data_IF_439059224884
#
_entry.id   IF_439059224884
#
_cell.length_a   1.000
_cell.length_b   1.000
_cell.length_c   1.000
_cell.angle_alpha   90.00
_cell.angle_beta   90.00
_cell.angle_gamma   90.00
#
_symmetry.space_group_name_H-M   'P 1'
#
loop_
_entity.id
_entity.type
_entity.pdbx_description
1 polymer ?
#
# COMPACT_ATOMS: atom_id res chain seq x y z
N UNK A 1 5.88 8.10 -12.11
CA UNK A 1 4.78 6.96 -12.00
C UNK A 1 3.50 7.57 -11.67
N UNK A 2 2.61 7.46 -12.28
CA UNK A 2 1.46 8.13 -11.38
C UNK A 2 0.29 6.65 -11.33
N UNK A 3 -0.19 6.00 -10.60
CA UNK A 3 -0.99 5.34 -10.17
C UNK A 3 -1.92 5.86 -9.26
N UNK A 4 -3.24 6.25 -9.73
CA UNK A 4 -3.96 6.78 -8.75
C UNK A 4 -4.75 5.29 -8.63
N UNK A 5 -4.58 4.49 -7.89
CA UNK A 5 -5.70 3.55 -6.95
C UNK A 5 -6.53 4.35 -6.51
N UNK A 6 -7.54 4.41 -6.98
CA UNK A 6 -8.54 4.92 -6.61
C UNK A 6 -10.00 4.04 -6.08
N UNK A 7 -10.24 4.13 -4.55
CA UNK A 7 -11.57 3.14 -4.15
C UNK A 7 -12.55 3.81 -3.83
N UNK A 8 -13.72 3.96 -4.70
CA UNK A 8 -14.62 4.30 -4.47
C UNK A 8 -15.57 3.34 -3.71
N UNK A 9 -16.23 3.69 -1.97
CA UNK A 9 -17.46 2.55 -1.23
C UNK A 9 -18.97 4.06 -1.70
N UNK A 10 -19.58 3.71 -2.19
CA UNK A 10 -20.44 3.99 -2.76
C UNK A 10 -21.97 3.49 -1.71
N UNK A 11 -22.19 4.16 -0.36
CA UNK A 11 -23.83 3.89 0.20
C UNK A 11 -24.53 4.63 -0.50
N UNK A 12 -25.99 3.77 -0.47
CA UNK A 12 -27.27 4.56 -0.74
C UNK A 12 -28.19 3.99 -0.23
N UNK A 13 -29.16 4.50 0.61
CA UNK A 13 -30.57 4.25 1.38
C UNK A 13 -31.67 4.46 0.58
N UNK A 14 -32.37 3.24 0.34
CA UNK A 14 -33.55 3.09 -0.51
C UNK A 14 -34.35 3.26 0.63
N UNK A 15 -35.27 4.32 0.74
CA UNK A 15 -36.83 4.67 1.46
C UNK A 15 -36.12 4.76 3.01
N UNK A 16 -38.02 5.17 3.28
CA UNK A 16 -37.60 5.77 4.80
C UNK A 16 -37.94 4.52 5.66
N UNK A 17 -38.34 3.75 5.59
CA UNK A 17 -38.61 2.98 6.50
C UNK A 17 -38.01 1.57 6.32
N UNK A 18 -36.84 1.04 5.69
CA UNK A 18 -35.57 0.42 6.13
C UNK A 18 -34.48 0.96 5.54
N UNK A 19 -33.51 0.31 6.52
CA UNK A 19 -32.10 0.91 6.17
C UNK A 19 -31.21 0.00 5.18
N UNK A 20 -31.40 -0.25 3.98
CA UNK A 20 -30.52 -1.45 3.08
C UNK A 20 -29.53 -0.61 2.89
N UNK A 21 -28.42 -0.64 3.33
CA UNK A 21 -27.33 -0.76 2.65
C UNK A 21 -26.48 -1.08 1.75
N UNK A 22 -26.37 -1.13 0.50
CA UNK A 22 -25.86 -1.45 -0.30
C UNK A 22 -24.07 -0.91 -0.59
N UNK A 23 -23.51 -1.77 -0.39
CA UNK A 23 -21.86 -1.27 -0.73
C UNK A 23 -21.17 -1.90 -2.02
N UNK A 24 -21.02 -0.98 -2.61
CA UNK A 24 -19.50 -1.61 -3.49
C UNK A 24 -18.44 -1.18 -3.57
N UNK A 25 -17.61 -2.12 -3.66
CA UNK A 25 -16.00 -1.90 -3.34
C UNK A 25 -15.51 -1.69 -5.20
N UNK A 26 -14.88 -0.81 -5.26
CA UNK A 26 -14.71 -0.22 -6.55
C UNK A 26 -12.99 0.20 -6.56
N UNK A 27 -12.43 -0.75 -7.29
CA UNK A 27 -10.88 -0.76 -7.38
C UNK A 27 -10.95 -0.37 -8.62
N UNK A 28 -10.02 0.86 -8.73
CA UNK A 28 -9.75 1.54 -10.43
C UNK A 28 -8.06 1.79 -10.12
N UNK A 29 -7.13 0.76 -11.55
CA UNK A 29 -5.84 1.38 -11.44
C UNK A 29 -6.07 2.09 -12.98
N UNK A 30 -5.56 3.48 -13.19
CA UNK A 30 -5.29 4.33 -13.88
C UNK A 30 -4.02 4.45 -14.47
N UNK A 31 -3.71 4.18 -15.76
CA UNK A 31 -1.80 4.04 -16.37
C UNK A 31 -2.06 5.45 -17.55
N UNK A 32 -1.09 6.47 -17.15
CA UNK A 32 -1.87 7.86 -17.27
C UNK A 32 -3.20 8.13 -17.54
N UNK A 33 -3.44 8.65 -18.35
CA UNK A 33 -5.15 9.23 -18.50
C UNK A 33 -6.02 8.27 -18.93
N UNK A 34 -5.58 7.00 -18.82
CA UNK A 34 -6.44 5.46 -19.33
C UNK A 34 -6.79 4.97 -18.04
N UNK A 35 -8.05 4.32 -17.87
CA UNK A 35 -8.52 3.03 -16.74
C UNK A 35 -8.32 1.99 -17.67
N UNK A 36 -6.93 1.45 -17.21
CA UNK A 36 -6.53 0.04 -17.39
C UNK A 36 -6.79 -1.24 -17.02
N UNK A 37 -7.90 -0.71 -15.23
CA UNK A 37 -8.23 -1.89 -14.59
C UNK A 37 -9.24 -1.43 -13.87
N UNK A 38 -9.96 -2.17 -13.59
CA UNK A 38 -11.16 -2.14 -12.57
C UNK A 38 -11.82 -3.15 -12.00
N UNK A 39 -12.31 -3.54 -11.17
CA UNK A 39 -12.94 -4.65 -10.14
C UNK A 39 -13.80 -3.25 -9.24
N UNK A 40 -15.21 -4.16 -9.72
CA UNK A 40 -16.27 -3.44 -8.52
C UNK A 40 -16.46 -5.13 -8.11
N UNK A 41 -17.15 -4.48 -6.35
CA UNK A 41 -17.51 -6.24 -6.08
C UNK A 41 -18.60 -5.14 -5.62
N UNK A 42 -20.19 -5.98 -5.46
CA UNK A 42 -21.54 -5.85 -4.51
C UNK A 42 -21.13 -6.75 -3.59
N UNK A 43 -21.08 -5.91 -2.02
CA UNK A 43 -20.83 -6.35 -1.33
C UNK A 43 -22.30 -7.53 -0.70
N UNK A 44 -23.09 -7.34 -0.78
CA UNK A 44 -24.15 -7.90 -1.22
C UNK A 44 -24.74 -8.95 -1.96
N UNK A 45 -24.47 -8.77 -3.19
CA UNK A 45 -24.80 -10.02 -4.04
C UNK A 45 -23.49 -10.73 -4.54
N UNK A 46 -22.61 -10.46 -4.22
CA UNK A 46 -21.11 -10.84 -4.77
C UNK A 46 -20.76 -10.60 -6.10
N UNK A 47 -21.99 -9.68 -7.14
CA UNK A 47 -21.38 -9.73 -8.37
C UNK A 47 -20.60 -8.71 -8.66
N UNK A 48 -19.80 -9.41 -9.47
CA UNK A 48 -18.51 -8.92 -10.29
C UNK A 48 -18.34 -8.23 -11.39
N UNK A 49 -18.18 -7.14 -11.13
CA UNK A 49 -18.01 -6.70 -12.77
C UNK A 49 -16.27 -6.16 -12.90
N UNK A 50 -15.60 -6.79 -13.96
CA UNK A 50 -14.07 -6.47 -14.16
C UNK A 50 -13.86 -6.15 -15.31
N UNK A 51 -12.97 -4.93 -15.11
CA UNK A 51 -12.21 -5.01 -16.98
C UNK A 51 -10.96 -4.78 -16.35
N UNK A 52 -10.02 -5.42 -17.60
CA UNK A 52 -8.91 -5.41 -17.74
C UNK A 52 -8.11 -5.00 -19.49
N UNK A 53 -7.08 -4.21 -19.54
CA UNK A 53 -6.60 -3.99 -20.76
C UNK A 53 -5.52 -4.74 -20.74
N UNK A 54 -5.09 -5.70 -21.34
CA UNK A 54 -3.92 -6.51 -21.07
C UNK A 54 -2.58 -5.85 -21.65
N UNK A 55 -2.30 -5.20 -22.77
CA UNK A 55 -2.07 -4.96 -23.23
C UNK A 55 -0.97 -3.37 -22.40
N UNK A 56 -2.25 -2.72 -21.84
CA UNK A 56 -1.57 -2.00 -21.17
C UNK A 56 -1.26 -2.21 -19.40
N UNK A 57 -1.75 -3.04 -19.16
CA UNK A 57 -1.15 -3.75 -17.86
C UNK A 57 0.15 -4.64 -18.16
N UNK A 58 0.43 -5.01 -19.17
CA UNK A 58 1.83 -5.57 -19.35
C UNK A 58 2.81 -4.36 -20.02
N UNK A 59 2.75 -3.55 -20.44
CA UNK A 59 3.31 -1.75 -20.30
C UNK A 59 3.65 -1.37 -18.63
N UNK A 60 2.63 -1.51 -17.69
CA UNK A 60 2.65 -1.06 -16.65
C UNK A 60 3.49 -2.07 -15.66
N UNK A 61 3.24 -3.38 -16.03
CA UNK A 61 4.19 -4.58 -15.11
C UNK A 61 5.88 -4.23 -15.14
N UNK A 62 5.74 -4.23 -16.96
CA UNK A 62 7.47 -4.18 -17.46
C UNK A 62 7.77 -2.78 -16.59
N UNK A 63 7.27 -1.92 -16.51
CA UNK A 63 7.65 -0.31 -16.20
C UNK A 63 7.91 -0.61 -14.80
N UNK A 64 7.03 -1.14 -14.21
CA UNK A 64 7.24 -1.57 -12.55
C UNK A 64 8.26 -2.57 -12.32
N UNK A 65 8.77 -3.78 -13.24
CA UNK A 65 9.61 -4.60 -12.82
C UNK A 65 10.86 -3.85 -13.26
N UNK A 66 11.11 -3.06 -14.13
CA UNK A 66 12.38 -1.87 -14.33
C UNK A 66 12.77 -1.46 -12.98
N UNK A 67 11.96 -0.47 -12.31
CA UNK A 67 12.27 0.04 -11.09
C UNK A 67 11.92 -0.51 -9.95
N UNK A 68 11.56 -1.77 -9.59
CA UNK A 68 11.07 -2.26 -8.33
C UNK A 68 12.15 -3.63 -8.68
N UNK A 69 11.87 -4.46 -7.43
CA UNK A 69 12.72 -5.76 -7.26
C UNK A 69 12.23 -7.04 -7.74
N UNK A 70 10.88 -6.81 -7.87
CA UNK A 70 9.67 -7.46 -8.05
C UNK A 70 8.88 -7.33 -9.49
N UNK A 71 8.26 -8.29 -9.73
CA UNK A 71 7.00 -7.60 -10.86
C UNK A 71 5.29 -7.07 -10.53
N UNK A 72 4.66 -6.50 -10.64
CA UNK A 72 3.54 -6.01 -10.03
C UNK A 72 2.65 -7.40 -10.59
N UNK A 73 1.66 -7.80 -9.43
CA UNK A 73 0.64 -8.77 -9.39
C UNK A 73 -0.20 -8.20 -9.46
N UNK A 74 -1.33 -8.55 -9.87
CA UNK A 74 -2.84 -8.17 -9.77
C UNK A 74 -3.50 -8.41 -7.92
N UNK A 75 -3.16 -9.58 -7.57
CA UNK A 75 -3.33 -9.81 -6.64
C UNK A 75 -2.84 -8.79 -5.61
N UNK A 76 -1.89 -8.50 -5.74
CA UNK A 76 -1.88 -7.71 -4.88
C UNK A 76 -2.06 -5.78 -4.66
N UNK A 77 -2.62 -5.40 -5.87
CA UNK A 77 -3.49 -4.76 -5.94
C UNK A 77 -5.50 -4.66 -5.23
N UNK A 78 -5.27 -5.94 -5.11
CA UNK A 78 -6.63 -6.24 -4.53
C UNK A 78 -6.38 -6.11 -3.41
N UNK A 79 -5.51 -6.65 -2.46
CA UNK A 79 -5.26 -6.56 -0.90
C UNK A 79 -4.56 -5.15 -0.33
N UNK A 80 -4.72 -4.16 -1.66
CA UNK A 80 -3.82 -3.11 -1.06
C UNK A 80 -4.31 -2.51 0.57
N UNK A 81 -5.78 -2.61 0.61
CA UNK A 81 -6.58 -2.11 1.79
C UNK A 81 -5.87 -2.85 3.46
N UNK A 82 -5.90 -4.01 3.39
CA UNK A 82 -5.07 -5.00 4.77
C UNK A 82 -4.49 -4.15 5.23
N UNK A 83 -3.04 -3.29 4.70
CA UNK A 83 -2.30 -2.88 5.21
C UNK A 83 -2.41 -1.72 6.06
N UNK A 84 -1.62 -1.41 6.92
CA UNK A 84 -1.98 0.01 8.34
C UNK A 84 -0.66 0.09 8.84
N UNK A 85 -0.49 1.39 8.40
CA UNK A 85 1.27 1.50 9.18
C UNK A 85 0.72 2.04 10.43
N UNK A 86 1.94 1.74 11.77
CA UNK A 86 1.59 1.96 13.25
C UNK A 86 2.47 0.96 13.83
N UNK A 87 2.81 1.23 15.09
CA UNK A 87 3.08 0.17 16.13
C UNK A 87 2.04 -0.58 16.70
N UNK A 88 0.90 0.00 16.87
CA UNK A 88 -0.60 -0.82 17.70
C UNK A 88 -1.40 0.20 17.21
N UNK A 89 -2.67 -1.11 17.03
CA UNK A 89 -4.11 -0.43 16.67
C UNK A 89 -4.99 -0.91 17.57
N UNK A 90 -6.29 0.24 17.52
CA UNK A 90 -7.51 -0.06 18.44
C UNK A 90 -7.09 -0.18 20.31
N UNK A 91 -8.51 -0.39 20.79
CA UNK A 91 -8.31 -0.36 22.09
C UNK A 91 -7.68 -0.89 23.19
N UNK A 92 -6.91 -1.86 22.52
CA UNK A 92 -5.87 -2.79 23.96
C UNK A 92 -4.63 -2.70 23.15
N UNK A 93 -4.23 -1.63 22.11
CA UNK A 93 -3.24 -1.18 21.59
C UNK A 93 -2.28 -2.44 21.11
N UNK A 94 -2.79 -3.82 20.61
CA UNK A 94 -2.31 -4.52 19.46
C UNK A 94 -1.35 -3.93 18.99
N UNK A 95 -0.26 -4.82 18.25
CA UNK A 95 1.03 -5.16 17.93
C UNK A 95 0.15 -4.92 16.15
N UNK A 96 0.26 -4.23 15.27
CA UNK A 96 -0.71 -4.44 13.82
C UNK A 96 0.42 -6.13 13.63
N UNK A 97 -0.08 -6.69 12.78
CA UNK A 97 0.52 -7.52 12.26
C UNK A 97 1.64 -7.94 11.55
N UNK A 98 1.77 -6.01 10.40
CA UNK A 98 2.61 -6.68 9.55
C UNK A 98 3.59 -5.41 10.41
N UNK A 99 3.61 -4.81 11.89
CA UNK A 99 4.38 -4.33 12.47
C UNK A 99 5.48 -5.40 13.12
N UNK A 100 4.51 -6.61 13.31
CA UNK A 100 5.09 -7.77 14.47
C UNK A 100 6.57 -8.16 12.92
N UNK A 101 5.82 -8.47 11.90
CA UNK A 101 6.47 -9.05 10.92
C UNK A 101 8.03 -8.07 10.54
N UNK A 102 7.72 -7.03 10.71
CA UNK A 102 8.89 -5.72 10.07
C UNK A 102 9.75 -6.37 10.87
N UNK A 103 9.47 -6.18 12.23
CA UNK A 103 10.39 -6.70 13.64
C UNK A 103 11.23 -7.93 13.33
N UNK A 104 10.25 -8.78 13.23
CA UNK A 104 11.04 -10.41 13.44
C UNK A 104 12.26 -10.12 11.98
N UNK A 105 11.76 -10.19 10.60
CA UNK A 105 12.73 -10.11 9.70
C UNK A 105 13.35 -8.98 9.79
N UNK A 106 13.41 -7.97 10.61
CA UNK A 106 15.05 -6.85 11.07
C UNK A 106 15.65 -7.54 12.24
N UNK A 107 15.21 -8.41 13.00
CA UNK A 107 15.79 -8.90 13.83
C UNK A 107 16.74 -9.68 13.15
N UNK A 108 16.35 -10.45 11.88
CA UNK A 108 16.87 -11.53 11.06
C UNK A 108 18.13 -10.70 9.95
N UNK A 109 18.03 -9.28 10.19
CA UNK A 109 18.77 -8.77 9.38
C UNK A 109 18.13 -9.08 7.35
N UNK A 110 17.00 -9.58 6.93
CA UNK A 110 16.67 -10.14 6.56
C UNK A 110 16.08 -9.00 4.93
N UNK A 111 17.25 -8.39 4.06
CA UNK A 111 17.18 -8.04 2.82
C UNK A 111 15.80 -8.17 2.04
N UNK A 112 16.30 -9.77 1.68
CA UNK A 112 15.44 -9.70 0.61
C UNK A 112 13.86 -10.16 0.79
N UNK A 113 13.31 -10.10 2.56
CA UNK A 113 12.17 -10.03 2.76
C UNK A 113 11.70 -8.37 2.30
N UNK A 114 12.60 -7.38 3.06
CA UNK A 114 12.18 -5.85 2.63
C UNK A 114 11.99 -5.48 1.46
N UNK A 115 13.17 -6.20 0.70
CA UNK A 115 12.68 -6.05 -0.84
C UNK A 115 11.84 -6.42 -1.51
N UNK A 116 11.03 -7.25 -0.50
CA UNK A 116 9.30 -7.68 -1.52
C UNK A 116 8.49 -6.67 -1.17
N UNK A 117 8.56 -6.37 -0.06
CA UNK A 117 7.81 -5.19 0.77
C UNK A 117 7.91 -3.88 -0.26
N UNK A 118 9.09 -3.03 -0.32
CA UNK A 118 9.49 -1.88 -1.14
C UNK A 118 8.87 -2.41 -2.26
N UNK A 119 8.96 -3.51 -2.93
CA UNK A 119 8.41 -3.73 -4.70
C UNK A 119 6.94 -3.97 -4.24
N UNK A 120 6.34 -4.08 -2.94
CA UNK A 120 4.43 -4.15 -2.89
C UNK A 120 4.14 -2.56 -3.37
N UNK A 121 2.86 -2.83 -4.03
CA UNK A 121 2.20 -2.02 -4.65
C UNK A 121 1.43 -0.62 -3.05
N UNK A 122 1.33 -1.81 -1.96
CA UNK A 122 0.87 -1.06 -0.91
C UNK A 122 2.05 0.00 -0.55
N UNK A 123 1.54 1.17 -0.10
CA UNK A 123 2.28 2.25 0.76
C UNK A 123 2.60 2.01 1.87
N UNK A 124 1.85 1.18 2.91
CA UNK A 124 1.78 1.07 4.22
C UNK A 124 3.56 -0.18 4.40
N UNK A 125 2.84 -1.01 3.40
CA UNK A 125 4.35 -2.09 3.21
C UNK A 125 5.42 -1.14 2.76
N UNK A 126 5.68 -0.19 1.78
CA UNK A 126 6.82 0.72 1.44
C UNK A 126 6.96 1.53 2.73
N UNK A 127 6.22 1.64 3.76
CA UNK A 127 6.51 2.76 4.52
C UNK A 127 7.61 1.90 5.12
N UNK A 128 6.75 0.51 5.95
CA UNK A 128 7.43 -0.15 6.64
C UNK A 128 8.74 -0.82 6.48
N UNK A 129 9.18 -0.69 4.61
CA UNK A 129 10.68 -1.21 4.37
C UNK A 129 11.13 -0.11 4.44
N UNK A 130 10.68 1.37 3.81
CA UNK A 130 11.70 2.39 4.37
C UNK A 130 11.96 2.27 5.80
N UNK A 131 11.37 2.18 6.54
CA UNK A 131 12.03 2.57 8.21
C UNK A 131 12.74 1.22 8.23
N UNK A 132 12.37 -0.16 7.90
CA UNK A 132 13.83 -1.02 7.93
C UNK A 132 14.84 -1.01 7.57
N UNK A 133 15.06 -0.41 6.29
CA UNK A 133 16.11 -0.18 5.43
C UNK A 133 17.14 1.20 6.24
N UNK A 134 16.13 2.01 6.83
CA UNK A 134 17.06 2.95 7.43
C UNK A 134 17.72 2.56 8.64
N UNK A 135 16.95 1.70 9.42
CA UNK A 135 17.12 0.61 10.93
C UNK A 135 18.53 -0.15 10.66
N UNK A 136 18.93 -0.81 9.48
CA UNK A 136 19.20 -1.85 8.72
C UNK A 136 20.74 -0.87 8.33
N UNK A 137 20.70 0.61 7.84
CA UNK A 137 22.26 1.37 7.54
C UNK A 137 22.53 1.52 9.18
N UNK A 138 21.47 2.27 9.73
CA UNK A 138 21.93 2.41 11.51
C UNK A 138 22.84 1.26 11.70
N UNK A 139 22.68 -0.13 11.95
CA UNK A 139 23.37 -0.93 11.96
C UNK A 139 24.43 -1.27 11.03
N UNK A 140 25.17 -0.19 9.79
CA UNK A 140 25.83 -0.76 8.95
C UNK A 140 25.74 -1.41 8.15
N UNK A 141 24.33 -1.81 7.83
CA UNK A 141 24.10 -2.66 6.32
C UNK A 141 24.40 -1.68 5.33
N UNK A 142 25.51 -2.08 4.09
CA UNK A 142 24.78 -1.13 2.73
C UNK A 142 24.01 -1.76 1.64
N UNK A 143 23.08 -0.51 1.61
CA UNK A 143 21.82 -0.40 0.60
C UNK A 143 22.40 -0.26 -1.05
N UNK A 144 21.76 -0.95 -1.88
CA UNK A 144 22.32 -1.36 -2.97
C UNK A 144 22.04 0.09 -3.34
N UNK A 145 22.33 0.37 -4.91
CA UNK A 145 21.99 1.46 -5.35
C UNK A 145 20.80 1.89 -5.75
N UNK A 146 20.22 0.75 -6.33
CA UNK A 146 18.71 0.39 -6.44
C UNK A 146 17.88 0.67 -5.65
N UNK A 147 18.31 0.29 -4.00
CA UNK A 147 17.30 0.34 -2.90
C UNK A 147 17.15 1.79 -2.35
N UNK A 148 18.86 2.45 -2.66
CA UNK A 148 18.54 3.78 -2.29
C UNK A 148 17.91 4.62 -3.42
N UNK A 149 18.16 4.53 -4.37
CA UNK A 149 17.13 4.91 -5.68
C UNK A 149 15.57 4.86 -4.83
N UNK A 150 14.97 3.99 -4.66
CA UNK A 150 13.76 3.85 -4.65
C UNK A 150 13.68 4.11 -3.40
N UNK A 151 14.23 4.45 -1.77
CA UNK A 151 14.19 5.11 -1.11
C UNK A 151 14.21 6.70 -1.15
N UNK A 152 14.58 7.47 -2.33
CA UNK A 152 14.73 8.68 -2.61
C UNK A 152 13.43 9.14 -2.75
N UNK A 153 12.85 8.50 -3.95
CA UNK A 153 11.62 8.28 -4.16
C UNK A 153 10.55 8.43 -3.46
N UNK A 154 10.29 7.63 -2.49
CA UNK A 154 9.19 7.89 -1.77
C UNK A 154 9.33 9.11 -0.25
N UNK A 155 10.85 9.31 -0.22
CA UNK A 155 11.09 10.88 0.27
C UNK A 155 10.07 11.87 -0.48
N UNK A 156 9.77 11.68 -1.52
CA UNK A 156 9.08 13.02 -2.52
C UNK A 156 7.81 12.64 -3.00
N UNK A 157 7.41 11.40 -2.33
CA UNK A 157 6.17 10.34 -2.47
C UNK A 157 4.63 11.17 -1.71
N UNK A 158 3.86 11.75 -2.68
CA UNK A 158 2.97 12.44 -1.86
C UNK A 158 1.47 12.34 -1.85
N UNK A 159 1.44 10.42 -2.07
CA UNK A 159 0.45 9.91 -1.94
C UNK A 159 0.20 9.25 -0.57
N UNK A 160 -1.00 9.34 -0.13
CA UNK A 160 -1.72 8.82 1.33
C UNK A 160 -1.53 7.52 1.38
N UNK A 161 -0.94 7.49 3.19
CA UNK A 161 -0.86 5.90 3.43
C UNK A 161 -1.49 5.81 4.44
N UNK A 162 -2.90 4.83 5.10
CA UNK A 162 -3.23 4.52 6.57
C UNK A 162 -2.58 4.86 7.49
N UNK A 163 -2.27 5.30 8.84
CA UNK A 163 -2.03 5.01 9.62
C UNK A 163 -2.71 4.49 10.74
N UNK A 164 -2.33 4.34 11.78
CA UNK A 164 -2.88 4.00 13.28
C UNK A 164 -1.85 4.06 14.43
N UNK A 165 -2.50 4.87 15.36
CA UNK A 165 -1.47 5.16 16.86
C UNK A 165 -2.69 4.84 17.57
N UNK A 166 -2.56 3.66 18.30
CA UNK A 166 -3.52 3.44 19.54
C UNK A 166 -5.18 3.61 19.15
N UNK A 167 -5.40 4.61 19.79
CA UNK A 167 -6.69 4.21 19.10
C UNK A 167 -7.70 5.39 18.22
N UNK A 168 -6.78 5.80 17.38
CA UNK A 168 -6.57 6.95 16.01
C UNK A 168 -5.93 6.37 14.88
N UNK A 169 -7.10 6.20 13.95
CA UNK A 169 -7.10 5.90 12.54
C UNK A 169 -7.63 7.44 11.72
N UNK A 170 -6.23 7.43 11.00
CA UNK A 170 -5.94 8.49 10.08
C UNK A 170 -5.07 8.10 9.06
N UNK A 171 -4.91 8.96 8.06
CA UNK A 171 -4.43 9.04 7.13
C UNK A 171 -3.23 10.27 7.11
N UNK A 172 -2.29 9.51 6.73
CA UNK A 172 -0.64 10.97 5.77
C UNK A 172 -0.35 10.47 4.68
N UNK A 173 0.45 11.72 4.20
CA UNK A 173 1.62 11.76 2.95
C UNK A 173 2.68 10.98 3.49
N UNK A 174 3.09 9.92 2.43
CA UNK A 174 4.60 9.39 3.12
C UNK A 174 5.41 9.84 3.28
N UNK A 175 5.50 11.69 2.44
CA UNK A 175 6.36 12.21 2.89
C UNK A 175 6.28 13.08 3.92
N UNK A 176 5.25 13.40 4.55
CA UNK A 176 4.94 13.42 6.19
C UNK A 176 5.42 12.60 7.04
N UNK A 177 5.01 11.33 6.50
CA UNK A 177 5.43 10.52 7.54
C UNK A 177 7.30 10.15 7.86
N UNK A 178 7.88 9.80 6.15
CA UNK A 178 8.93 9.96 5.97
C UNK A 178 9.76 11.12 7.20
N UNK A 179 9.10 12.21 7.22
CA UNK A 179 9.67 13.24 7.65
C UNK A 179 9.96 13.15 8.95
N UNK A 180 8.50 12.63 9.54
CA UNK A 180 8.72 12.07 11.33
C UNK A 180 9.52 11.13 11.87
N UNK A 181 9.68 10.32 10.76
CA UNK A 181 10.62 8.88 10.85
C UNK A 181 12.09 9.50 10.94
N UNK A 182 12.72 10.80 10.48
CA UNK A 182 13.75 10.95 10.24
C UNK A 182 14.06 11.90 11.73
N UNK A 183 13.08 11.91 12.52
CA UNK A 183 13.47 12.79 13.59
C UNK A 183 13.80 12.01 14.52
N UNK A 184 13.55 10.77 14.75
CA UNK A 184 13.99 9.59 15.74
C UNK A 184 15.31 8.58 15.41
#
# INVERSE_FOLDING_TARGET
FYHNLVRIQVEYSLGESSISYYGYDISIINFGDEIIYYNILDTDTRLNAKYQNLLKMTELQNSYSKFYFDSLKINDLETLEKHTFGTSCGFGGETLKDRAEMEEHLSKMDISFFNSWISNPSLELKAYAYEAFRRLEKKGVKLSAKQRNILQKLEHENSYLNICNGCIRDSITMQDLIQGLKIE
#
